data_IF_443432310046
#
_entry.id   IF_443432310046
#
_cell.length_a   1.000
_cell.length_b   1.000
_cell.length_c   1.000
_cell.angle_alpha   90.00
_cell.angle_beta   90.00
_cell.angle_gamma   90.00
#
_symmetry.space_group_name_H-M   'P 1'
#
loop_
_entity.id
_entity.type
_entity.pdbx_description
1 polymer ?
#
# COMPACT_ATOMS: atom_id res chain seq x y z
N UNK A 1 1.79 -33.03 30.58
CA UNK A 1 0.45 -32.13 29.93
C UNK A 1 1.18 -30.55 29.92
N UNK A 2 2.33 -30.56 29.40
CA UNK A 2 3.05 -28.92 29.56
C UNK A 2 3.07 -28.58 27.99
N UNK A 3 3.35 -29.48 26.74
CA UNK A 3 3.41 -29.32 25.52
C UNK A 3 3.01 -28.34 24.82
N UNK A 4 1.38 -28.53 25.14
CA UNK A 4 0.32 -27.90 24.56
C UNK A 4 -0.01 -26.47 25.40
N UNK A 5 0.30 -26.45 26.31
CA UNK A 5 0.22 -25.06 26.48
C UNK A 5 1.05 -23.65 26.21
N UNK A 6 2.56 -24.39 25.79
CA UNK A 6 3.40 -23.24 25.18
C UNK A 6 3.30 -23.33 23.77
N UNK A 7 2.31 -24.52 22.97
CA UNK A 7 1.99 -24.19 21.69
C UNK A 7 0.59 -22.79 21.59
N UNK A 8 0.08 -23.21 21.96
CA UNK A 8 -1.29 -22.11 22.14
C UNK A 8 -0.52 -20.60 22.49
N UNK A 9 0.45 -20.04 23.39
CA UNK A 9 1.05 -18.86 23.63
C UNK A 9 1.96 -18.74 22.17
N UNK A 10 2.78 -19.56 21.93
CA UNK A 10 3.28 -19.38 20.29
C UNK A 10 2.05 -18.86 19.54
N UNK A 11 1.35 -19.80 18.92
CA UNK A 11 0.22 -19.17 18.08
C UNK A 11 -0.42 -17.89 18.26
N UNK A 12 -0.44 -17.28 19.77
CA UNK A 12 -1.05 -16.31 19.88
C UNK A 12 -0.24 -14.78 19.97
N UNK A 13 1.16 -15.64 19.85
CA UNK A 13 2.37 -14.58 19.59
C UNK A 13 2.37 -14.24 18.08
N UNK A 14 2.45 -15.39 17.14
CA UNK A 14 2.35 -14.96 15.85
C UNK A 14 1.36 -14.44 15.12
N UNK A 15 -0.21 -14.36 15.97
CA UNK A 15 -1.31 -14.10 15.01
C UNK A 15 -1.14 -12.45 15.66
N UNK A 16 -0.53 -12.07 17.07
CA UNK A 16 -0.81 -10.40 17.72
C UNK A 16 0.55 -10.13 16.70
N UNK A 17 1.79 -10.55 16.15
CA UNK A 17 2.49 -10.01 15.37
C UNK A 17 1.84 -10.05 14.06
N UNK A 18 1.24 -10.54 13.57
CA UNK A 18 0.73 -10.96 12.15
C UNK A 18 -0.47 -9.43 12.33
N UNK A 19 -0.98 -9.67 13.20
CA UNK A 19 -1.95 -7.88 13.37
C UNK A 19 -0.70 -6.88 13.26
N UNK A 20 -0.42 -6.92 14.16
CA UNK A 20 0.62 -5.72 13.78
C UNK A 20 1.28 -5.55 13.15
N UNK A 21 2.05 -6.41 11.98
CA UNK A 21 2.12 -5.84 10.55
C UNK A 21 0.95 -5.34 9.50
N UNK A 22 -0.22 -6.07 9.69
CA UNK A 22 -1.16 -5.27 9.08
C UNK A 22 -1.05 -3.71 9.59
N UNK A 23 -1.77 -3.82 10.31
CA UNK A 23 -1.50 -2.22 10.96
C UNK A 23 -0.61 -1.25 10.44
N UNK A 24 0.57 -1.39 11.33
CA UNK A 24 1.64 -0.70 11.03
C UNK A 24 2.62 -0.76 9.93
N UNK A 25 2.37 -1.91 9.30
CA UNK A 25 3.31 -2.18 8.09
C UNK A 25 4.74 -2.38 7.98
N UNK A 26 5.48 -0.80 7.33
CA UNK A 26 6.95 -0.21 7.06
C UNK A 26 6.60 0.71 8.10
N UNK A 27 5.74 1.22 8.77
CA UNK A 27 5.68 2.89 9.23
C UNK A 27 6.74 2.56 10.87
N UNK A 28 6.85 1.72 11.33
CA UNK A 28 7.96 1.55 12.18
C UNK A 28 9.50 1.67 11.95
N UNK A 29 10.03 1.76 10.94
CA UNK A 29 11.32 2.25 10.37
C UNK A 29 12.29 0.77 10.57
N UNK A 30 12.05 -0.08 11.18
CA UNK A 30 12.29 -1.62 11.24
C UNK A 30 12.33 -1.74 12.91
N UNK A 31 12.31 -0.58 13.27
CA UNK A 31 12.01 -1.09 14.89
C UNK A 31 10.82 -1.12 15.87
N UNK A 32 10.57 -2.36 16.43
CA UNK A 32 9.07 -2.63 16.54
C UNK A 32 8.58 -1.46 17.35
N UNK A 33 7.54 -0.91 17.43
CA UNK A 33 6.65 -0.19 18.69
C UNK A 33 6.43 -0.66 19.86
N UNK A 34 6.97 0.20 21.02
CA UNK A 34 5.96 -0.33 22.42
C UNK A 34 4.93 -0.27 22.10
N UNK A 35 4.23 -0.83 23.60
CA UNK A 35 2.85 -0.87 23.69
C UNK A 35 1.75 0.18 23.63
N UNK A 36 2.58 1.25 24.04
CA UNK A 36 1.79 2.79 24.11
C UNK A 36 2.02 3.25 22.63
N UNK A 37 3.15 2.94 22.39
CA UNK A 37 3.57 3.88 20.57
C UNK A 37 1.89 3.09 19.63
N UNK A 38 2.22 1.68 19.92
CA UNK A 38 1.20 1.18 18.68
C UNK A 38 -0.11 1.29 19.26
N UNK A 39 -0.19 1.77 20.41
CA UNK A 39 -1.69 2.51 20.89
C UNK A 39 -2.53 3.15 20.41
N UNK A 40 -0.95 4.66 20.22
CA UNK A 40 -1.42 6.05 20.32
C UNK A 40 -1.24 6.03 18.39
N UNK A 41 -0.57 5.10 17.94
CA UNK A 41 -0.68 4.96 16.41
C UNK A 41 -2.25 4.37 15.81
N UNK A 42 -2.73 3.89 16.49
CA UNK A 42 -4.13 2.69 16.19
C UNK A 42 -4.92 4.45 16.64
N UNK A 43 -4.86 4.75 17.76
CA UNK A 43 -5.46 6.02 17.89
C UNK A 43 -5.86 7.05 17.07
N UNK A 44 -4.95 7.28 16.20
CA UNK A 44 -4.01 8.64 15.57
C UNK A 44 -4.32 8.36 13.88
N UNK A 45 -3.12 7.41 13.09
CA UNK A 45 -2.99 7.11 12.12
C UNK A 45 -4.15 5.83 11.33
N UNK A 46 -4.58 5.23 11.94
CA UNK A 46 -5.69 4.17 11.58
C UNK A 46 -7.09 4.84 11.05
N UNK A 47 -7.56 6.04 11.74
CA UNK A 47 -8.75 7.28 11.62
C UNK A 47 -8.06 7.76 10.31
N UNK A 48 -7.20 8.26 10.42
CA UNK A 48 -6.76 9.70 9.20
C UNK A 48 -6.62 8.21 7.96
N UNK A 49 -6.20 6.89 8.16
CA UNK A 49 -5.85 6.82 6.52
C UNK A 49 -7.02 6.39 5.91
N UNK A 50 -8.63 6.18 7.33
CA UNK A 50 -9.75 5.75 6.62
C UNK A 50 -10.55 6.66 6.29
N UNK A 51 -10.37 7.85 6.93
CA UNK A 51 -10.63 9.41 6.14
C UNK A 51 -10.24 9.70 4.81
N UNK A 52 -9.15 9.57 4.59
CA UNK A 52 -7.70 9.36 3.57
C UNK A 52 -8.19 8.48 2.42
N UNK A 53 -9.11 7.79 2.43
CA UNK A 53 -9.67 6.43 0.82
C UNK A 53 -9.59 7.45 0.11
N UNK A 54 -8.38 6.86 -0.82
CA UNK A 54 -8.86 6.97 -2.61
C UNK A 54 -10.68 5.98 -2.89
N UNK A 55 -10.93 6.54 -4.01
CA UNK A 55 -11.94 5.83 -5.04
C UNK A 55 -11.20 6.32 -6.57
N UNK A 56 -10.89 5.21 -7.05
CA UNK A 56 -10.50 5.17 -8.73
C UNK A 56 -11.70 4.65 -9.60
N UNK A 57 -12.18 5.61 -10.22
CA UNK A 57 -13.17 4.94 -11.39
C UNK A 57 -12.38 4.88 -12.60
N UNK A 58 -12.04 3.65 -13.23
CA UNK A 58 -11.90 3.14 -14.64
C UNK A 58 -12.22 2.89 -15.50
N UNK A 59 -12.91 2.24 -16.43
CA UNK A 59 -13.67 1.56 -17.73
C UNK A 59 -13.77 2.58 -18.76
N UNK A 60 -14.74 1.77 -19.76
CA UNK A 60 -14.56 2.38 -21.06
C UNK A 60 -15.84 3.23 -21.21
N UNK A 61 -15.96 3.97 -22.14
CA UNK A 61 -16.83 4.99 -22.45
C UNK A 61 -18.45 4.21 -22.42
N UNK A 62 -19.10 4.82 -21.33
CA UNK A 62 -20.53 4.34 -21.38
C UNK A 62 -20.78 2.62 -19.94
N UNK A 63 -19.20 2.67 -19.90
CA UNK A 63 -19.46 1.69 -18.35
C UNK A 63 -18.41 1.61 -17.83
N UNK A 64 -18.57 2.71 -16.35
CA UNK A 64 -17.47 3.21 -15.64
C UNK A 64 -17.32 2.05 -14.38
N UNK A 65 -16.66 1.43 -13.72
CA UNK A 65 -16.33 0.46 -12.91
C UNK A 65 -15.49 1.79 -11.96
N UNK A 66 -15.95 1.56 -10.71
CA UNK A 66 -15.63 2.59 -9.38
C UNK A 66 -15.00 1.74 -8.28
N UNK A 67 -13.82 1.80 -8.09
CA UNK A 67 -13.12 0.78 -7.25
C UNK A 67 -12.89 1.48 -5.77
N UNK A 68 -13.05 1.30 -4.78
CA UNK A 68 -12.17 2.02 -3.26
C UNK A 68 -10.98 1.28 -3.54
N UNK A 69 -9.93 2.47 -3.25
CA UNK A 69 -8.39 1.68 -3.09
C UNK A 69 -8.40 1.28 -1.60
N UNK A 70 -8.15 -0.28 -1.23
CA UNK A 70 -7.83 -0.45 -0.05
C UNK A 70 -6.31 -0.46 0.41
N UNK A 71 -5.61 -0.49 1.62
CA UNK A 71 -4.39 -0.46 1.88
C UNK A 71 -3.73 -1.60 1.46
N UNK A 72 -4.18 -2.30 0.62
CA UNK A 72 -3.59 -3.87 0.29
C UNK A 72 -3.47 -3.51 -0.79
N UNK A 73 -4.17 -2.31 -1.66
CA UNK A 73 -4.02 -2.37 -3.65
C UNK A 73 -2.46 -1.89 -3.90
N UNK A 74 -2.06 -2.35 -4.97
CA UNK A 74 -1.04 -2.10 -5.39
C UNK A 74 -0.90 -0.63 -6.09
N UNK A 75 0.20 -0.08 -6.01
CA UNK A 75 0.67 0.88 -6.34
C UNK A 75 1.50 0.45 -7.88
N UNK A 76 1.71 1.40 -9.04
CA UNK A 76 2.20 0.91 -9.88
C UNK A 76 3.82 0.24 -9.90
N UNK A 77 4.84 0.88 -8.77
CA UNK A 77 5.73 0.76 -8.18
C UNK A 77 5.33 -0.50 -7.14
N UNK A 78 4.54 -1.22 -7.43
CA UNK A 78 4.60 -2.66 -6.72
C UNK A 78 4.44 -2.78 -5.11
N UNK A 79 4.33 -1.57 -4.50
CA UNK A 79 4.38 -1.67 -3.55
C UNK A 79 2.57 -1.41 -2.86
N UNK A 80 2.81 -1.27 -1.76
CA UNK A 80 0.73 -1.11 -1.08
C UNK A 80 0.39 0.07 -0.91
N UNK A 81 -0.73 0.50 -1.13
CA UNK A 81 -0.97 1.70 -0.52
C UNK A 81 -0.85 2.19 0.37
N UNK A 82 -0.97 1.64 1.30
CA UNK A 82 -0.77 1.68 3.19
C UNK A 82 0.76 2.08 2.99
N UNK A 83 1.85 1.73 2.37
CA UNK A 83 3.35 2.00 2.29
C UNK A 83 3.09 3.40 1.41
N UNK A 84 2.49 3.96 1.34
CA UNK A 84 2.73 5.44 0.81
C UNK A 84 1.76 6.34 1.45
N UNK A 85 2.73 7.95 1.89
CA UNK A 85 1.66 8.95 2.77
C UNK A 85 0.76 8.99 2.49
N UNK A 86 -0.18 8.64 3.18
CA UNK A 86 -2.00 8.96 3.18
C UNK A 86 -2.62 9.47 4.31
N UNK A 87 -1.60 10.06 5.33
CA UNK A 87 -2.12 10.41 6.70
C UNK A 87 -2.22 11.83 6.55
N UNK A 88 -2.35 12.31 5.99
CA UNK A 88 -2.67 13.71 5.52
C UNK A 88 -3.83 14.33 7.04
N UNK A 89 -3.51 15.59 7.81
CA UNK A 89 -4.68 15.73 8.85
C UNK A 89 -5.82 17.02 7.74
N UNK A 90 -5.68 17.61 7.07
CA UNK A 90 -6.11 18.17 5.90
C UNK A 90 -5.50 17.69 4.35
N UNK A 91 -6.56 17.42 3.55
CA UNK A 91 -6.51 16.78 2.62
C UNK A 91 -6.20 18.29 0.98
N UNK A 92 -5.10 18.57 0.53
CA UNK A 92 -4.80 18.83 -0.26
C UNK A 92 -5.60 19.58 -1.17
N UNK A 93 -5.70 20.72 -1.61
CA UNK A 93 -7.15 20.93 -2.43
C UNK A 93 -6.19 20.60 -4.42
N UNK A 94 -5.15 20.64 -4.13
CA UNK A 94 -4.03 20.83 -5.54
C UNK A 94 -4.38 19.17 -5.99
N UNK A 95 -4.36 19.06 -7.32
CA UNK A 95 -4.48 17.93 -8.04
C UNK A 95 -3.30 17.48 -8.88
N UNK A 96 -2.61 16.41 -9.34
CA UNK A 96 -2.69 15.35 -8.72
C UNK A 96 -2.17 15.14 -7.35
N UNK A 97 -2.69 14.21 -6.33
CA UNK A 97 -2.59 14.39 -4.95
C UNK A 97 -0.63 13.77 -4.73
N UNK A 98 0.21 14.50 -4.04
CA UNK A 98 1.68 14.19 -3.78
C UNK A 98 1.51 12.87 -2.46
N UNK A 99 1.59 11.31 -3.37
CA UNK A 99 1.30 10.77 -2.41
C UNK A 99 2.24 9.60 -2.70
N UNK A 100 4.07 10.07 -1.72
CA UNK A 100 4.84 9.37 -2.37
C UNK A 100 5.04 8.29 -1.23
N UNK A 101 6.04 7.45 -1.47
CA UNK A 101 5.76 5.86 -1.46
C UNK A 101 7.10 5.70 -0.36
N UNK A 102 6.60 5.24 0.99
CA UNK A 102 8.01 5.40 2.27
C UNK A 102 8.74 4.14 2.48
N UNK A 103 8.49 3.33 1.25
CA UNK A 103 9.62 2.46 1.28
C UNK A 103 10.89 2.27 0.99
N UNK A 104 11.91 2.52 1.58
CA UNK A 104 13.83 2.72 1.29
C UNK A 104 13.53 2.70 -0.32
N UNK A 105 14.38 3.36 -0.61
CA UNK A 105 14.75 3.27 -2.53
C UNK A 105 14.03 3.56 -3.60
N UNK A 106 12.61 3.75 -2.85
CA UNK A 106 11.25 3.32 -4.00
C UNK A 106 11.47 4.97 -4.66
N UNK A 107 11.89 5.65 -6.13
CA UNK A 107 11.80 7.14 -6.36
C UNK A 107 9.91 6.74 -6.81
N UNK A 108 8.44 6.72 -6.70
CA UNK A 108 7.56 6.90 -6.23
C UNK A 108 6.98 8.11 -5.63
N UNK A 109 6.65 8.80 -6.48
CA UNK A 109 6.08 10.45 -6.51
C UNK A 109 4.83 10.32 -5.73
N UNK A 110 3.45 9.72 -6.35
CA UNK A 110 2.49 9.42 -6.32
C UNK A 110 1.60 8.46 -6.66
N UNK A 111 0.53 7.91 -5.83
CA UNK A 111 -0.03 6.69 -5.88
C UNK A 111 -0.57 6.59 -7.31
N UNK A 112 -0.42 5.43 -8.10
CA UNK A 112 -1.00 5.37 -9.35
C UNK A 112 -1.56 4.00 -9.22
N UNK A 113 -2.86 3.79 -9.78
CA UNK A 113 -3.65 2.44 -9.46
C UNK A 113 -3.51 2.02 -10.45
N UNK A 114 -3.41 0.85 -10.85
CA UNK A 114 -3.17 0.11 -11.90
C UNK A 114 -4.11 -1.13 -11.60
N UNK A 115 -5.47 -1.16 -12.92
CA UNK A 115 -6.35 -2.37 -12.99
C UNK A 115 -5.81 -3.06 -13.31
N UNK A 116 -6.36 -4.39 -12.23
CA UNK A 116 -6.31 -5.91 -12.32
C UNK A 116 -7.22 -6.74 -12.56
N UNK A 117 -7.39 -7.53 -13.71
CA UNK A 117 -8.13 -8.02 -14.45
C UNK A 117 -7.69 -9.90 -13.58
N UNK A 118 -8.37 -10.15 -12.45
CA UNK A 118 -8.37 -11.07 -11.75
C UNK A 118 -7.16 -11.04 -11.27
N UNK A 119 -6.26 -11.93 -11.16
CA UNK A 119 -5.15 -12.27 -10.59
C UNK A 119 -3.72 -11.36 -11.49
N UNK A 120 -4.54 -10.94 -12.75
CA UNK A 120 -3.21 -10.36 -13.63
C UNK A 120 -3.31 -9.07 -13.41
N UNK A 121 -2.54 -8.23 -13.75
CA UNK A 121 -2.59 -6.68 -13.61
C UNK A 121 -2.56 -6.44 -15.45
N UNK A 122 -3.28 -5.28 -16.30
CA UNK A 122 -3.09 -4.71 -17.24
C UNK A 122 -1.73 -4.52 -17.45
N UNK A 123 -1.35 -5.04 -18.77
CA UNK A 123 0.29 -4.92 -19.56
C UNK A 123 0.29 -3.51 -20.04
N UNK A 124 1.22 -3.24 -19.79
CA UNK A 124 1.88 -1.85 -20.24
C UNK A 124 1.78 -1.59 -21.98
N UNK A 125 1.81 -0.59 -22.74
CA UNK A 125 1.96 -0.72 -24.24
C UNK A 125 2.69 -1.61 -24.96
N UNK A 126 3.70 -1.16 -23.81
CA UNK A 126 5.22 -2.59 -24.42
C UNK A 126 5.24 -3.69 -23.91
N UNK A 127 3.45 -4.24 -23.76
CA UNK A 127 3.55 -5.98 -23.58
C UNK A 127 4.20 -6.49 -22.08
N UNK A 128 4.95 -5.40 -21.43
CA UNK A 128 5.48 -6.06 -20.23
C UNK A 128 4.69 -5.57 -18.81
N UNK A 129 4.94 -6.01 -17.88
CA UNK A 129 4.37 -5.96 -16.18
C UNK A 129 4.91 -4.27 -16.18
N UNK A 130 3.74 -3.98 -15.21
CA UNK A 130 3.96 -2.38 -14.78
C UNK A 130 5.77 -2.80 -13.72
N UNK A 131 5.94 -4.11 -13.25
CA UNK A 131 6.95 -4.00 -12.06
C UNK A 131 8.58 -3.89 -13.09
N UNK A 132 8.13 -4.16 -14.07
CA UNK A 132 9.21 -4.31 -15.34
C UNK A 132 9.78 -2.50 -15.75
N UNK A 133 9.37 -1.60 -14.78
CA UNK A 133 8.87 -0.12 -15.14
C UNK A 133 9.94 0.34 -13.98
N UNK A 134 10.38 1.50 -14.63
CA UNK A 134 11.05 2.24 -13.55
C UNK A 134 9.63 2.96 -13.09
N UNK A 135 9.61 3.49 -11.40
CA UNK A 135 9.20 3.75 -10.34
C UNK A 135 8.78 5.35 -10.41
N UNK A 136 9.76 6.02 -11.48
CA UNK A 136 10.47 7.24 -11.38
C UNK A 136 9.40 7.67 -12.59
N UNK A 137 9.22 9.52 -12.28
CA UNK A 137 8.72 9.33 -13.41
C UNK A 137 8.87 9.52 -15.02
N UNK A 138 7.88 9.11 -15.56
CA UNK A 138 8.24 8.53 -17.33
C UNK A 138 7.85 7.13 -17.33
N UNK A 139 8.48 6.47 -16.18
CA UNK A 139 7.67 4.93 -16.17
C UNK A 139 8.48 3.82 -17.36
N UNK A 140 9.84 4.71 -17.33
CA UNK A 140 10.98 3.80 -18.83
C UNK A 140 10.80 1.96 -18.33
N UNK A 141 10.65 1.07 -19.60
CA UNK A 141 10.61 0.06 -19.52
C UNK A 141 12.21 -0.58 -19.17
N UNK A 142 12.28 -1.14 -18.02
CA UNK A 142 13.71 -1.74 -17.92
C UNK A 142 13.77 -2.92 -18.86
N UNK A 143 13.03 -3.55 -19.46
CA UNK A 143 12.82 -4.60 -20.64
C UNK A 143 12.65 -4.03 -22.04
N UNK A 144 12.69 -3.58 -22.15
CA UNK A 144 12.49 -2.75 -23.83
C UNK A 144 13.56 -2.62 -24.40
N UNK A 145 14.19 -3.12 -25.25
CA UNK A 145 15.60 -2.60 -26.17
C UNK A 145 15.12 -1.62 -26.39
N UNK A 146 16.24 -0.33 -26.25
CA UNK A 146 15.96 0.90 -26.70
C UNK A 146 16.04 0.68 -28.43
#
# INVERSE_FOLDING_TARGET
MEEKSSNESALKAIDDYCEYRRIVGDDDGGVLFTAEQYEEYKRTVVPRRMKNRLYVSFGVPGRIDCKLVGPETQCFCAHRYKQHKTDFEVIPSERPLVLPCRVRGCCCSAYQYVPRNGPNPVRCRCKHLPEDHSEATGHLCKKCKS
#
